data_IF_152992324734
#
_entry.id   IF_152992324734
#
_cell.length_a   1.000
_cell.length_b   1.000
_cell.length_c   1.000
_cell.angle_alpha   90.00
_cell.angle_beta   90.00
_cell.angle_gamma   90.00
#
_symmetry.space_group_name_H-M   'P 1'
#
loop_
_entity.id
_entity.type
_entity.pdbx_description
1 polymer ?
#
# COMPACT_ATOMS: atom_id res chain seq x y z
N UNK A 1 -1.93 17.82 -8.69
CA UNK A 1 -1.17 19.30 -9.53
C UNK A 1 -0.20 18.37 -10.47
N UNK A 2 0.10 17.40 -10.98
CA UNK A 2 1.14 17.12 -12.04
C UNK A 2 0.83 17.31 -13.07
N UNK A 3 -0.24 18.15 -13.70
CA UNK A 3 -0.97 18.36 -15.47
C UNK A 3 0.24 19.54 -15.74
N UNK A 4 0.76 20.63 -14.99
CA UNK A 4 1.72 21.76 -15.39
C UNK A 4 2.86 21.38 -16.37
N UNK A 5 3.52 20.36 -16.57
CA UNK A 5 5.22 20.25 -16.96
C UNK A 5 6.30 20.73 -16.49
N UNK A 6 5.75 21.71 -14.85
CA UNK A 6 6.94 22.39 -14.63
C UNK A 6 6.95 22.11 -13.15
N UNK A 7 7.18 20.82 -12.95
CA UNK A 7 7.05 19.97 -11.60
C UNK A 7 8.55 20.18 -11.07
N UNK A 8 9.07 20.81 -9.83
CA UNK A 8 10.02 20.83 -9.66
C UNK A 8 10.24 20.10 -7.95
N UNK A 9 10.54 18.93 -7.70
CA UNK A 9 10.25 18.35 -6.19
C UNK A 9 10.66 19.19 -5.35
N UNK A 10 12.24 19.80 -5.94
CA UNK A 10 12.45 20.53 -4.57
C UNK A 10 11.66 22.09 -4.17
N UNK A 11 11.10 22.67 -5.50
CA UNK A 11 10.34 24.12 -5.15
C UNK A 11 8.77 23.55 -5.20
N UNK A 12 8.30 22.59 -5.20
CA UNK A 12 7.19 21.94 -5.43
C UNK A 12 6.58 21.36 -3.79
N UNK A 13 7.52 20.83 -3.13
CA UNK A 13 7.19 20.20 -2.05
C UNK A 13 7.59 20.71 -0.81
N UNK A 14 6.38 21.37 -0.44
CA UNK A 14 6.70 22.14 0.66
C UNK A 14 6.95 21.22 2.09
N UNK A 15 6.54 19.69 2.00
CA UNK A 15 6.43 19.17 3.00
C UNK A 15 6.76 17.96 2.88
N UNK A 16 7.71 16.77 2.88
CA UNK A 16 8.25 15.36 2.50
C UNK A 16 7.07 14.66 2.95
N UNK A 17 6.72 12.81 2.29
CA UNK A 17 6.21 12.41 3.10
C UNK A 17 7.03 11.86 4.60
N UNK A 18 6.21 11.93 5.37
CA UNK A 18 6.89 11.52 7.10
C UNK A 18 7.33 12.88 8.01
N UNK A 19 7.33 13.55 7.13
CA UNK A 19 7.60 15.25 7.52
C UNK A 19 6.36 15.42 9.17
N UNK A 20 7.30 15.73 10.23
CA UNK A 20 6.41 16.00 11.21
C UNK A 20 6.87 17.31 12.32
N UNK A 21 6.15 17.72 13.16
CA UNK A 21 6.79 18.93 14.01
C UNK A 21 7.01 18.35 14.87
N UNK A 22 8.18 18.88 16.25
CA UNK A 22 7.66 18.72 17.83
C UNK A 22 7.89 19.52 18.68
N UNK A 23 7.89 19.65 19.94
CA UNK A 23 7.76 21.19 20.86
C UNK A 23 9.18 20.49 21.27
N UNK A 24 10.51 19.46 20.79
CA UNK A 24 11.70 19.08 21.37
C UNK A 24 12.22 18.52 19.72
N UNK A 25 13.55 18.38 20.13
CA UNK A 25 14.83 18.29 19.20
C UNK A 25 15.31 16.43 19.80
N UNK A 26 15.32 15.71 18.86
CA UNK A 26 15.27 14.81 18.69
C UNK A 26 16.97 14.35 17.80
N UNK A 27 18.14 13.05 18.39
CA UNK A 27 19.21 12.77 17.62
C UNK A 27 19.16 11.31 17.83
N UNK A 28 19.65 11.03 16.19
CA UNK A 28 19.50 9.19 15.82
C UNK A 28 21.14 9.28 16.09
N UNK A 29 21.01 7.85 16.85
CA UNK A 29 22.88 8.22 16.63
C UNK A 29 22.65 5.59 16.64
N UNK A 30 23.96 5.20 16.61
CA UNK A 30 24.38 4.11 16.89
C UNK A 30 23.40 3.27 16.29
N UNK A 31 23.09 3.46 14.75
CA UNK A 31 22.43 2.50 13.87
C UNK A 31 22.89 1.22 14.10
N UNK A 32 21.96 -0.06 13.86
CA UNK A 32 23.07 -1.31 13.65
C UNK A 32 21.88 -1.97 12.82
N UNK A 33 22.03 -2.23 11.83
CA UNK A 33 21.57 -3.59 10.82
C UNK A 33 22.07 -4.66 10.67
N UNK A 34 21.23 -5.57 10.51
CA UNK A 34 21.25 -7.11 10.24
C UNK A 34 20.47 -8.06 9.91
N UNK A 35 20.92 -8.60 8.70
CA UNK A 35 19.84 -9.80 7.68
C UNK A 35 20.36 -11.20 8.57
N UNK A 36 18.45 -11.26 9.22
CA UNK A 36 18.45 -12.15 9.22
C UNK A 36 17.76 -13.16 8.33
N UNK A 37 18.50 -14.25 7.93
CA UNK A 37 18.29 -15.32 6.49
C UNK A 37 16.97 -16.12 7.18
N UNK A 38 17.00 -16.70 8.33
CA UNK A 38 16.35 -17.44 8.65
C UNK A 38 14.69 -17.09 8.64
N UNK A 39 14.50 -16.26 9.11
CA UNK A 39 13.79 -15.16 9.38
C UNK A 39 12.97 -14.18 8.18
N UNK A 40 14.21 -14.45 7.30
CA UNK A 40 13.83 -12.92 5.74
C UNK A 40 13.66 -11.86 6.34
N UNK A 41 14.33 -11.55 7.06
CA UNK A 41 14.45 -10.04 7.58
C UNK A 41 15.16 -9.26 8.28
N UNK A 42 15.25 -7.92 8.20
CA UNK A 42 16.43 -7.09 8.79
C UNK A 42 15.48 -6.54 9.71
N UNK A 43 16.71 -6.75 10.86
CA UNK A 43 16.29 -6.56 12.46
C UNK A 43 17.10 -4.93 12.25
N UNK A 44 16.72 -4.09 12.46
CA UNK A 44 17.02 -2.90 12.73
C UNK A 44 16.92 -2.06 14.80
N UNK A 45 18.19 -1.59 14.87
CA UNK A 45 18.36 -0.88 16.05
C UNK A 45 18.90 0.48 15.87
N UNK A 46 18.01 1.68 16.80
CA UNK A 46 18.65 2.87 16.74
C UNK A 46 18.55 3.48 18.07
N UNK A 47 19.41 4.07 18.20
CA UNK A 47 19.44 5.61 19.59
C UNK A 47 18.78 6.42 19.51
N UNK A 48 17.48 7.10 19.95
CA UNK A 48 16.90 8.37 19.82
C UNK A 48 17.06 8.83 21.43
N UNK A 49 17.60 9.82 21.44
CA UNK A 49 18.05 10.92 22.32
C UNK A 49 17.21 12.55 22.23
N UNK A 50 16.11 13.15 23.03
CA UNK A 50 15.53 13.61 23.20
C UNK A 50 16.80 14.95 23.41
N UNK A 51 17.14 15.54 22.22
CA UNK A 51 18.33 16.92 22.34
C UNK A 51 17.86 18.33 22.83
N UNK A 52 16.72 18.26 22.95
CA UNK A 52 16.06 19.10 23.86
C UNK A 52 15.98 19.73 24.92
N UNK A 53 16.12 20.86 25.64
CA UNK A 53 15.96 21.04 27.41
C UNK A 53 14.88 21.47 27.60
N UNK A 54 13.50 21.73 27.48
CA UNK A 54 12.21 21.97 27.67
C UNK A 54 10.91 21.31 28.52
N UNK A 55 11.33 20.64 26.88
CA UNK A 55 10.01 19.66 26.74
C UNK A 55 10.18 17.94 26.18
N UNK A 56 9.62 17.23 26.93
CA UNK A 56 9.15 15.65 26.83
C UNK A 56 8.62 15.53 25.98
N UNK A 57 8.59 14.46 24.21
CA UNK A 57 8.23 14.02 23.37
C UNK A 57 8.35 12.56 23.27
N UNK A 58 7.77 12.79 21.98
CA UNK A 58 7.99 11.01 21.71
C UNK A 58 8.61 11.49 19.93
N UNK A 59 9.44 10.42 19.32
CA UNK A 59 9.96 10.64 17.99
C UNK A 59 9.69 9.20 17.38
N UNK A 60 8.85 9.46 16.30
CA UNK A 60 8.90 8.52 15.03
C UNK A 60 10.03 8.52 14.16
N UNK A 61 10.59 7.38 14.30
CA UNK A 61 11.82 6.60 13.54
C UNK A 61 11.13 5.44 12.14
N UNK A 62 11.58 6.50 11.01
CA UNK A 62 10.98 6.11 9.66
C UNK A 62 12.05 5.09 9.19
N UNK A 63 12.31 3.92 8.78
CA UNK A 63 13.00 3.04 8.16
C UNK A 63 12.54 3.19 6.47
N UNK A 64 13.67 3.64 5.51
CA UNK A 64 13.17 3.88 4.20
C UNK A 64 14.51 3.03 3.69
N UNK A 65 14.55 2.75 2.52
CA UNK A 65 15.03 1.55 1.65
C UNK A 65 15.36 2.73 0.24
N UNK A 66 16.24 2.12 -0.59
CA UNK A 66 16.73 2.80 -1.64
C UNK A 66 16.72 0.99 -2.42
N UNK A 67 16.34 1.24 -3.51
CA UNK A 67 16.41 -0.28 -4.26
C UNK A 67 17.48 -0.02 -5.30
N UNK A 68 18.43 -0.48 -6.02
CA UNK A 68 19.64 -0.74 -7.24
C UNK A 68 18.24 -0.58 -7.93
N UNK A 69 18.55 0.21 -9.37
CA UNK A 69 17.97 0.81 -10.43
C UNK A 69 18.78 0.35 -12.10
N UNK A 70 18.80 -0.75 -12.06
CA UNK A 70 19.58 -1.74 -13.23
C UNK A 70 18.79 -1.24 -14.99
N UNK A 71 19.93 -2.23 -15.50
CA UNK A 71 19.63 -1.93 -17.01
C UNK A 71 18.19 -3.09 -16.94
N UNK A 72 18.13 -3.89 -16.60
CA UNK A 72 17.32 -5.19 -16.21
C UNK A 72 15.66 -4.04 -16.58
N UNK A 73 16.06 -2.63 -15.30
CA UNK A 73 14.84 -2.07 -14.90
C UNK A 73 14.02 -1.65 -15.95
N UNK A 74 15.31 -0.49 -16.62
CA UNK A 74 14.84 0.29 -17.49
C UNK A 74 14.49 -0.31 -18.54
N UNK A 75 14.90 -1.62 -18.97
CA UNK A 75 14.09 -2.63 -20.26
C UNK A 75 13.26 -3.00 -20.29
N UNK A 76 12.50 -3.39 -18.67
CA UNK A 76 11.37 -4.17 -18.69
C UNK A 76 10.25 -2.81 -18.03
N UNK A 77 11.01 -1.74 -17.51
CA UNK A 77 9.67 -0.76 -17.26
C UNK A 77 9.52 -0.73 -16.04
N UNK A 78 10.25 -1.63 -15.32
CA UNK A 78 10.16 -1.53 -13.60
C UNK A 78 10.30 -0.16 -13.12
N UNK A 79 9.82 0.93 -12.63
CA UNK A 79 10.19 1.85 -12.07
C UNK A 79 9.91 1.79 -10.86
N UNK A 80 10.90 2.64 -9.54
CA UNK A 80 10.61 2.52 -8.55
C UNK A 80 11.41 3.77 -7.98
N UNK A 81 10.72 4.12 -7.07
CA UNK A 81 11.16 5.53 -6.41
C UNK A 81 12.08 5.54 -5.54
N UNK A 82 12.96 6.86 -5.75
CA UNK A 82 14.19 7.18 -4.79
C UNK A 82 14.22 6.43 -3.64
N UNK A 83 13.62 6.38 -2.35
CA UNK A 83 13.23 5.89 -1.45
C UNK A 83 11.53 5.50 -1.00
N UNK A 84 11.41 4.01 -0.04
CA UNK A 84 10.15 3.99 0.23
C UNK A 84 10.46 3.83 1.37
N UNK A 85 9.15 3.34 1.83
CA UNK A 85 9.45 3.62 3.52
C UNK A 85 9.03 1.86 3.53
N UNK A 86 9.52 1.37 4.67
CA UNK A 86 9.59 -0.03 4.90
C UNK A 86 9.01 -0.18 6.53
N UNK A 87 9.30 0.44 7.18
CA UNK A 87 9.46 0.27 8.44
C UNK A 87 9.29 1.54 9.33
N UNK A 88 8.60 1.35 10.34
CA UNK A 88 8.55 2.45 11.54
C UNK A 88 8.60 1.89 12.66
N UNK A 89 9.33 2.66 13.95
CA UNK A 89 8.71 2.94 15.04
C UNK A 89 8.75 3.76 15.91
N UNK A 90 7.90 4.26 17.47
CA UNK A 90 7.99 5.16 17.95
C UNK A 90 8.15 5.29 19.43
N UNK A 91 9.09 6.27 20.02
CA UNK A 91 9.24 5.68 21.04
C UNK A 91 8.65 6.04 22.47
N UNK A 92 8.80 5.66 23.37
CA UNK A 92 8.06 6.65 24.57
C UNK A 92 8.49 7.79 24.36
N UNK A 93 7.74 8.48 25.60
CA UNK A 93 8.04 9.79 25.94
C UNK A 93 9.38 10.12 26.75
N UNK A 94 10.01 11.00 25.94
CA UNK A 94 11.65 11.39 26.61
C UNK A 94 11.67 12.45 26.85
N UNK A 95 11.87 12.37 28.26
CA UNK A 95 12.56 13.60 28.88
C UNK A 95 13.34 14.14 28.51
N UNK A 96 13.83 15.28 28.34
CA UNK A 96 14.81 16.20 28.26
C UNK A 96 16.43 15.44 28.45
N UNK A 97 17.33 15.09 27.24
CA UNK A 97 17.99 14.17 27.80
C UNK A 97 18.39 12.46 27.91
N UNK A 98 17.04 12.32 27.75
CA UNK A 98 16.24 11.19 27.99
C UNK A 98 16.71 10.29 26.23
N UNK A 99 17.51 9.37 26.50
CA UNK A 99 17.59 8.04 25.32
C UNK A 99 16.64 7.05 25.32
N UNK A 100 16.51 6.54 24.60
CA UNK A 100 15.82 4.91 24.37
C UNK A 100 16.40 4.41 22.82
N UNK A 101 16.44 2.82 23.06
CA UNK A 101 16.89 2.29 21.61
C UNK A 101 15.45 1.50 20.68
N UNK A 102 14.98 2.07 20.00
CA UNK A 102 14.21 1.01 19.27
C UNK A 102 14.99 0.01 18.36
N UNK A 103 13.99 -0.99 18.46
CA UNK A 103 14.26 -2.02 17.81
C UNK A 103 12.96 -2.14 17.03
N UNK A 104 13.80 -2.41 15.54
CA UNK A 104 12.68 -2.57 14.80
C UNK A 104 13.07 -4.04 13.31
N UNK A 105 11.57 -4.28 12.91
CA UNK A 105 11.82 -5.88 11.90
C UNK A 105 11.43 -5.37 10.34
N UNK A 106 12.23 -5.00 9.86
CA UNK A 106 11.36 -5.01 8.35
C UNK A 106 11.73 -5.97 7.57
N UNK A 107 10.47 -6.80 6.61
CA UNK A 107 10.46 -7.77 6.25
C UNK A 107 11.32 -7.47 4.74
N UNK A 108 12.37 -8.41 4.32
CA UNK A 108 13.37 -8.04 3.02
C UNK A 108 11.97 -8.11 2.08
N UNK A 109 10.43 -8.88 2.05
CA UNK A 109 9.88 -8.36 0.72
C UNK A 109 9.15 -7.07 0.79
N UNK A 110 9.19 -6.28 1.46
CA UNK A 110 8.84 -4.45 1.62
C UNK A 110 10.21 -3.64 0.47
N UNK A 111 11.38 -4.16 0.43
CA UNK A 111 12.66 -4.56 -0.81
C UNK A 111 11.74 -4.72 -2.14
N UNK A 112 11.11 -5.15 -2.39
CA UNK A 112 11.12 -5.98 -3.71
C UNK A 112 10.17 -4.86 -4.22
N UNK A 113 10.45 -5.03 -5.62
CA UNK A 113 9.38 -4.14 -7.04
C UNK A 113 9.12 -5.46 -7.83
N UNK A 114 7.62 -4.76 -8.26
CA UNK A 114 6.60 -5.57 -9.07
C UNK A 114 6.90 -5.29 -10.34
N UNK A 115 7.07 -6.33 -11.06
CA UNK A 115 7.58 -6.57 -12.66
C UNK A 115 6.60 -6.81 -13.60
N UNK A 116 5.34 -5.97 -14.35
CA UNK A 116 4.92 -5.67 -15.18
C UNK A 116 5.05 -6.87 -16.80
N UNK A 117 5.94 -6.72 -17.12
CA UNK A 117 6.23 -6.49 -18.21
C UNK A 117 7.22 -7.80 -18.79
N UNK A 118 8.27 -7.49 -17.72
CA UNK A 118 9.67 -9.28 -17.82
C UNK A 118 9.15 -10.22 -16.88
N UNK A 119 8.85 -10.00 -15.58
CA UNK A 119 9.13 -11.84 -14.71
C UNK A 119 7.61 -11.54 -14.71
N UNK A 120 6.51 -10.90 -14.89
CA UNK A 120 5.68 -10.84 -14.33
C UNK A 120 4.74 -11.00 -12.72
N UNK A 121 5.78 -11.08 -11.44
CA UNK A 121 5.56 -11.46 -10.17
C UNK A 121 6.71 -9.74 -9.89
N UNK A 122 7.01 -10.32 -8.49
CA UNK A 122 8.01 -9.32 -7.53
C UNK A 122 9.24 -9.93 -7.65
N UNK A 123 10.41 -9.35 -7.72
CA UNK A 123 11.12 -9.34 -8.10
C UNK A 123 12.21 -8.33 -6.80
N UNK A 124 13.53 -9.18 -6.94
CA UNK A 124 14.62 -8.37 -6.40
C UNK A 124 15.97 -8.72 -7.33
N UNK A 125 16.51 -6.94 -7.55
CA UNK A 125 17.13 -7.10 -7.94
C UNK A 125 18.73 -7.64 -7.88
N UNK A 126 19.17 -8.13 -8.49
CA UNK A 126 21.14 -8.07 -8.15
C UNK A 126 21.57 -6.51 -7.63
N UNK A 127 22.24 -6.78 -6.69
CA UNK A 127 23.29 -5.21 -6.36
C UNK A 127 22.97 -4.51 -5.10
N UNK A 128 23.13 -3.35 -4.75
CA UNK A 128 23.59 -2.64 -3.67
C UNK A 128 21.62 -2.17 -2.94
N UNK A 129 20.96 -2.54 -2.41
CA UNK A 129 20.15 -2.01 -1.28
C UNK A 129 20.66 -1.12 -0.21
N UNK A 130 20.10 0.58 0.34
CA UNK A 130 20.51 0.96 1.09
C UNK A 130 18.99 1.18 1.92
N UNK A 131 19.41 0.78 3.21
CA UNK A 131 18.42 1.05 4.24
C UNK A 131 18.86 2.53 5.30
N UNK A 132 18.23 3.05 5.71
CA UNK A 132 18.24 4.33 6.53
C UNK A 132 17.26 4.84 7.08
N UNK A 133 17.48 4.89 9.00
CA UNK A 133 16.57 5.66 9.30
C UNK A 133 16.45 7.23 9.31
N UNK A 134 15.49 7.69 9.24
CA UNK A 134 15.29 9.34 8.75
C UNK A 134 14.17 10.02 9.54
N UNK A 135 13.53 11.15 9.68
CA UNK A 135 12.63 11.71 10.25
C UNK A 135 11.52 11.93 9.65
N UNK A 136 11.87 11.97 7.80
CA UNK A 136 10.98 11.98 6.44
C UNK A 136 11.59 11.35 5.37
N UNK A 137 10.94 11.14 4.19
CA UNK A 137 11.64 10.97 2.74
C UNK A 137 12.71 11.61 2.44
N UNK A 138 12.75 13.26 2.62
CA UNK A 138 13.87 13.65 2.12
C UNK A 138 14.69 13.38 2.90
N UNK A 139 15.39 13.71 3.87
CA UNK A 139 16.08 13.53 5.01
C UNK A 139 16.72 11.84 4.97
N UNK A 140 15.70 10.83 4.23
CA UNK A 140 16.64 9.52 3.97
C UNK A 140 17.08 9.63 2.83
N UNK A 141 16.41 10.28 1.61
CA UNK A 141 17.20 10.36 0.80
C UNK A 141 18.68 11.36 0.35
N UNK A 142 18.88 11.78 1.73
CA UNK A 142 20.29 12.83 1.75
C UNK A 142 20.92 11.68 2.70
N UNK A 143 20.43 10.90 3.66
CA UNK A 143 21.78 10.03 3.99
C UNK A 143 22.33 8.90 3.19
N UNK A 144 21.54 8.84 2.47
CA UNK A 144 21.39 7.57 1.18
C UNK A 144 23.02 8.15 0.76
N UNK A 145 22.39 9.32 -0.44
CA UNK A 145 23.68 10.44 -1.16
C UNK A 145 24.63 10.08 -0.28
N UNK A 146 24.79 10.65 0.97
CA UNK A 146 25.92 10.75 1.99
C UNK A 146 26.64 9.91 1.85
N UNK A 147 26.32 8.64 2.21
CA UNK A 147 26.40 6.75 2.13
C UNK A 147 27.09 6.48 0.88
N UNK A 148 26.62 7.12 0.22
CA UNK A 148 27.31 7.08 -1.62
C UNK A 148 28.25 8.11 -1.82
N UNK A 149 28.76 8.67 -0.64
CA UNK A 149 29.68 9.64 -1.23
C UNK A 149 29.53 11.05 -1.60
N UNK A 150 27.88 11.46 -1.64
CA UNK A 150 27.61 12.74 -2.18
C UNK A 150 27.50 14.19 -1.52
N UNK A 151 27.33 14.99 -2.09
CA UNK A 151 27.94 15.97 -0.95
C UNK A 151 26.45 17.38 -1.30
N UNK A 152 26.28 18.27 -0.95
CA UNK A 152 25.22 19.44 -1.31
C UNK A 152 25.81 19.87 -2.51
N UNK A 153 27.04 19.83 -2.53
CA UNK A 153 27.88 20.81 -3.44
C UNK A 153 27.77 19.96 -4.96
N UNK A 154 27.85 18.72 -4.92
CA UNK A 154 27.84 17.71 -5.92
C UNK A 154 26.81 17.05 -6.13
N UNK A 155 25.72 17.58 -6.03
CA UNK A 155 24.56 16.79 -6.37
C UNK A 155 22.79 17.64 -7.46
N UNK A 156 23.46 18.59 -7.80
CA UNK A 156 23.08 19.61 -8.31
C UNK A 156 21.07 19.78 -7.69
N UNK A 157 21.16 20.37 -6.56
CA UNK A 157 19.76 20.42 -5.54
C UNK A 157 19.51 18.79 -5.13
N UNK A 158 19.89 17.99 -5.46
CA UNK A 158 19.02 16.93 -5.25
C UNK A 158 19.92 16.79 -3.25
N UNK A 159 20.27 17.08 -2.65
CA UNK A 159 20.63 17.30 -1.39
C UNK A 159 20.14 18.98 -1.17
N UNK A 160 19.32 18.93 -0.15
CA UNK A 160 19.62 19.97 0.67
C UNK A 160 20.56 20.62 2.17
N UNK A 161 20.82 19.49 2.10
CA UNK A 161 21.90 19.24 3.75
C UNK A 161 22.42 18.10 3.62
N UNK A 162 23.71 18.19 3.86
CA UNK A 162 24.58 17.08 4.13
C UNK A 162 23.81 16.06 5.00
N UNK A 163 23.96 15.11 4.17
CA UNK A 163 23.26 13.60 5.22
C UNK A 163 24.18 13.25 6.24
N UNK A 164 23.80 11.84 6.69
CA UNK A 164 24.36 11.09 7.97
C UNK A 164 24.42 10.18 7.23
N UNK A 165 25.62 9.91 6.86
CA UNK A 165 26.18 8.48 5.85
C UNK A 165 25.87 7.19 7.32
N UNK A 166 26.35 7.63 8.39
CA UNK A 166 26.24 6.53 9.45
C UNK A 166 24.62 6.08 9.86
N UNK A 167 23.38 6.49 9.72
CA UNK A 167 22.44 6.55 9.65
C UNK A 167 22.24 5.66 8.61
N UNK A 168 22.82 4.76 7.78
CA UNK A 168 22.47 3.97 6.59
C UNK A 168 23.37 2.89 6.19
N UNK A 169 22.67 2.04 6.27
CA UNK A 169 23.42 0.48 5.91
C UNK A 169 23.09 -0.22 4.67
N UNK A 170 24.26 -0.29 4.02
CA UNK A 170 24.23 -1.22 2.95
C UNK A 170 24.29 -2.74 2.84
N UNK A 171 23.01 -2.81 2.29
CA UNK A 171 22.83 -4.65 1.59
C UNK A 171 23.17 -4.89 0.21
N UNK A 172 23.77 -6.12 0.35
CA UNK A 172 24.01 -6.68 -1.17
C UNK A 172 23.04 -7.34 -1.64
N UNK A 173 22.63 -7.54 -2.34
CA UNK A 173 21.56 -8.58 -3.11
C UNK A 173 22.70 -9.28 -3.84
N UNK A 174 22.90 -10.63 -3.65
CA UNK A 174 24.25 -11.09 -4.59
C UNK A 174 23.74 -11.69 -5.89
N UNK A 175 21.84 -11.59 -6.20
CA UNK A 175 21.77 -12.32 -7.66
C UNK A 175 20.58 -11.63 -7.97
N UNK A 176 19.89 -11.41 -9.12
CA UNK A 176 18.72 -11.27 -9.42
C UNK A 176 17.37 -12.47 -8.74
N UNK A 177 16.51 -12.10 -8.49
CA UNK A 177 15.64 -13.35 -7.74
C UNK A 177 13.80 -12.77 -8.54
N UNK A 178 13.29 -13.67 -9.09
CA UNK A 178 11.99 -13.81 -9.06
C UNK A 178 11.54 -15.00 -9.14
N UNK A 179 11.29 -15.14 -8.25
CA UNK A 179 10.85 -16.75 -7.11
C UNK A 179 10.69 -16.21 -5.93
N UNK A 180 11.69 -15.84 -4.86
CA UNK A 180 11.25 -15.58 -3.38
C UNK A 180 9.48 -15.23 -3.04
N UNK A 181 9.41 -14.63 -3.71
CA UNK A 181 8.01 -13.56 -3.97
C UNK A 181 7.50 -14.11 -5.33
N UNK A 182 7.26 -14.70 -5.73
CA UNK A 182 6.12 -15.35 -6.71
C UNK A 182 5.11 -15.68 -6.28
N UNK A 183 4.83 -16.57 -4.93
CA UNK A 183 3.52 -16.72 -4.07
C UNK A 183 3.45 -16.05 -2.95
N UNK A 184 2.37 -16.02 -2.60
CA UNK A 184 1.75 -15.62 -1.40
C UNK A 184 1.94 -16.79 -0.54
N UNK A 185 1.42 -15.95 0.88
CA UNK A 185 1.51 -16.51 1.84
C UNK A 185 0.96 -18.25 2.06
N UNK A 186 -0.07 -18.36 1.19
CA UNK A 186 -1.10 -19.39 1.09
C UNK A 186 -0.60 -20.02 0.11
N UNK A 187 0.80 -19.79 -1.22
CA UNK A 187 1.08 -20.65 -2.16
C UNK A 187 0.86 -20.39 -3.31
N UNK A 188 -0.35 -19.28 -3.64
CA UNK A 188 -1.17 -18.57 -4.79
C UNK A 188 0.16 -17.73 -5.92
N UNK A 189 0.32 -18.11 -7.15
CA UNK A 189 1.06 -17.11 -7.62
C UNK A 189 0.42 -16.43 -7.63
N UNK A 190 1.46 -15.15 -7.96
CA UNK A 190 0.76 -13.89 -7.59
C UNK A 190 1.87 -13.43 -9.30
N UNK A 191 0.22 -12.88 -9.81
CA UNK A 191 0.47 -12.30 -10.97
C UNK A 191 -0.41 -10.85 -11.30
N UNK A 192 -0.26 -9.86 -12.15
CA UNK A 192 -1.07 -9.01 -12.53
C UNK A 192 -2.58 -9.38 -12.95
N UNK A 193 -3.66 -8.54 -11.88
CA UNK A 193 -4.82 -8.93 -12.21
C UNK A 193 -5.89 -7.92 -12.50
N UNK A 194 -4.75 -6.61 -12.94
CA UNK A 194 -5.45 -5.39 -12.96
C UNK A 194 -4.41 -5.33 -14.92
N UNK A 195 -4.71 -6.02 -15.45
CA UNK A 195 -3.50 -5.76 -16.08
C UNK A 195 -4.61 -4.99 -17.67
N UNK A 196 -6.30 -5.52 -17.31
CA UNK A 196 -6.92 -4.97 -18.22
C UNK A 196 -7.85 -3.42 -17.80
N UNK A 197 -7.37 -3.00 -16.69
CA UNK A 197 -7.46 -1.80 -16.17
C UNK A 197 -5.90 -0.46 -16.58
N UNK A 198 -5.44 -0.94 -17.00
CA UNK A 198 -3.98 -0.13 -17.18
C UNK A 198 -4.60 0.75 -18.03
N UNK A 199 -3.96 2.10 -18.10
CA UNK A 199 -4.12 2.87 -18.93
C UNK A 199 -4.14 3.25 -20.30
N UNK A 200 -2.48 2.08 -20.84
CA UNK A 200 -1.91 2.41 -21.59
C UNK A 200 -2.52 1.00 -22.26
N UNK A 201 -3.82 0.37 -22.02
CA UNK A 201 -4.25 -1.08 -22.85
C UNK A 201 -3.94 -0.73 -24.14
N UNK A 202 -3.87 0.04 -24.54
CA UNK A 202 -4.27 0.46 -26.48
C UNK A 202 -2.93 0.96 -26.65
N UNK A 203 -1.63 0.20 -26.18
CA UNK A 203 -0.73 0.72 -26.63
C UNK A 203 -0.70 1.11 -28.67
N UNK A 204 0.10 2.07 -28.88
CA UNK A 204 0.50 2.45 -29.83
C UNK A 204 -0.21 3.45 -30.50
N UNK A 205 -1.40 4.05 -29.40
CA UNK A 205 -1.93 4.91 -29.60
C UNK A 205 -1.13 6.47 -30.00
N UNK A 206 -1.88 7.30 -30.45
CA UNK A 206 -0.90 8.71 -30.75
C UNK A 206 -1.37 9.29 -28.90
N UNK A 207 -1.62 8.41 -28.11
CA UNK A 207 -2.26 9.64 -26.94
C UNK A 207 -1.89 8.56 -25.60
N UNK A 208 -1.00 7.61 -25.71
CA UNK A 208 -0.46 6.95 -25.19
C UNK A 208 0.50 7.90 -23.65
N UNK A 209 0.37 7.03 -22.42
CA UNK A 209 0.84 7.98 -21.54
C UNK A 209 1.93 7.47 -21.05
N UNK A 210 2.99 8.24 -20.89
CA UNK A 210 4.21 8.08 -20.37
C UNK A 210 4.29 8.14 -18.87
N UNK A 211 4.72 7.48 -18.09
CA UNK A 211 5.11 7.20 -16.74
C UNK A 211 6.17 7.75 -16.32
N UNK A 212 6.61 8.67 -15.04
CA UNK A 212 7.61 9.00 -14.86
C UNK A 212 8.77 7.87 -14.84
N UNK A 213 9.60 7.92 -15.22
CA UNK A 213 10.95 7.16 -15.10
C UNK A 213 11.80 7.82 -14.03
N UNK A 214 12.69 6.79 -13.44
CA UNK A 214 13.50 6.92 -12.97
C UNK A 214 15.00 7.19 -13.93
N UNK A 215 14.65 6.52 -14.77
CA UNK A 215 16.12 6.86 -16.02
C UNK A 215 16.67 8.42 -16.21
N UNK A 216 15.33 8.70 -16.59
CA UNK A 216 16.01 10.51 -16.85
C UNK A 216 15.49 11.54 -16.34
N UNK A 217 14.19 10.99 -15.68
CA UNK A 217 13.56 12.39 -14.78
C UNK A 217 12.51 13.10 -15.91
N UNK A 218 12.58 12.97 -17.14
CA UNK A 218 12.40 13.86 -18.24
C UNK A 218 11.20 13.57 -18.76
N UNK A 219 10.52 14.37 -19.42
CA UNK A 219 9.06 13.99 -20.49
C UNK A 219 8.09 13.58 -19.93
N UNK A 220 8.41 13.24 -18.45
CA UNK A 220 7.25 12.53 -17.93
C UNK A 220 5.76 12.90 -17.04
N UNK A 221 5.95 14.49 -17.48
CA UNK A 221 4.64 15.41 -17.39
C UNK A 221 4.18 15.95 -18.33
N UNK A 222 2.69 15.75 -18.83
CA UNK A 222 2.24 16.13 -19.92
C UNK A 222 2.28 17.98 -19.78
N UNK A 223 2.86 18.48 -20.90
CA UNK A 223 2.88 19.75 -21.30
C UNK A 223 1.46 20.56 -21.38
N UNK A 224 0.51 19.46 -22.06
CA UNK A 224 -0.88 19.68 -22.40
C UNK A 224 -1.50 18.48 -21.71
N UNK A 225 -3.20 18.88 -21.64
CA UNK A 225 -4.00 18.35 -21.57
C UNK A 225 -3.90 17.15 -22.12
N UNK A 226 -3.90 15.62 -21.92
CA UNK A 226 -4.27 14.80 -22.82
C UNK A 226 -5.36 14.78 -23.50
N UNK A 227 -5.23 14.30 -24.77
CA UNK A 227 -7.14 14.32 -24.93
C UNK A 227 -7.12 12.66 -25.46
N UNK A 228 -6.93 11.42 -25.28
CA UNK A 228 -7.62 10.08 -25.20
C UNK A 228 -8.72 10.42 -26.46
N UNK A 229 -8.83 9.85 -28.21
CA UNK A 229 -9.61 9.54 -28.54
C UNK A 229 -9.94 8.36 -28.32
N UNK A 230 -11.19 7.55 -28.63
CA UNK A 230 -11.93 6.51 -29.07
C UNK A 230 -11.66 5.74 -30.22
N UNK A 231 -10.81 5.06 -30.37
CA UNK A 231 -10.13 3.98 -31.55
C UNK A 231 -11.62 2.52 -31.64
N UNK A 232 -11.70 2.63 -32.81
CA UNK A 232 -12.35 1.49 -33.23
C UNK A 232 -12.25 0.28 -31.99
N UNK A 233 -11.20 -0.59 -31.67
CA UNK A 233 -11.06 -1.37 -30.51
C UNK A 233 -11.94 -0.72 -29.17
N UNK A 234 -11.22 0.27 -28.63
CA UNK A 234 -11.91 0.78 -27.82
C UNK A 234 -13.84 0.62 -27.83
N UNK A 235 -14.09 1.01 -29.22
CA UNK A 235 -15.38 0.78 -29.13
C UNK A 235 -15.90 -0.45 -29.35
N UNK A 236 -15.34 -1.18 -29.61
CA UNK A 236 -16.10 -2.88 -29.53
C UNK A 236 -16.11 -3.25 -28.53
N UNK A 237 -14.96 -2.81 -27.55
CA UNK A 237 -14.60 -3.38 -26.24
C UNK A 237 -16.02 -2.87 -25.89
N UNK A 238 -16.45 -1.20 -25.42
CA UNK A 238 -17.52 -1.30 -24.72
C UNK A 238 -18.29 -1.77 -25.11
N UNK A 239 -18.90 -2.31 -26.03
CA UNK A 239 -20.48 -3.16 -27.02
C UNK A 239 -20.04 -4.50 -26.08
N UNK A 240 -18.80 -4.61 -26.31
CA UNK A 240 -19.14 -6.36 -26.07
C UNK A 240 -19.21 -6.40 -24.50
N UNK A 241 -19.82 -5.15 -23.56
CA UNK A 241 -20.29 -5.13 -22.01
C UNK A 241 -21.49 -5.68 -21.95
N UNK A 242 -22.23 -6.21 -23.11
CA UNK A 242 -23.97 -6.38 -23.10
C UNK A 242 -23.72 -8.01 -23.07
N UNK A 243 -24.28 -8.01 -22.04
CA UNK A 243 -25.04 -9.91 -21.31
C UNK A 243 -24.89 -10.46 -22.51
N UNK A 244 -24.23 -11.50 -23.13
CA UNK A 244 -24.86 -12.64 -24.30
C UNK A 244 -25.03 -14.03 -23.40
N UNK A 245 -26.68 -14.34 -23.68
CA UNK A 245 -26.59 -15.42 -22.83
C UNK A 245 -25.82 -16.89 -23.63
N UNK A 246 -25.44 -16.92 -24.94
CA UNK A 246 -24.93 -18.02 -25.18
C UNK A 246 -22.94 -18.02 -25.03
N UNK A 247 -23.10 -16.92 -24.50
CA UNK A 247 -21.38 -16.97 -23.87
C UNK A 247 -21.80 -17.54 -22.48
N UNK A 248 -22.77 -18.10 -21.90
CA UNK A 248 -22.97 -19.01 -20.81
C UNK A 248 -23.57 -19.89 -21.05
N UNK A 249 -24.02 -21.15 -22.35
CA UNK A 249 -24.17 -21.98 -23.10
C UNK A 249 -23.95 -23.17 -21.96
N UNK A 250 -23.20 -23.32 -21.06
CA UNK A 250 -21.92 -24.33 -20.58
C UNK A 250 -22.56 -24.40 -18.67
N UNK A 251 -23.14 -23.01 -18.22
CA UNK A 251 -23.74 -22.62 -17.73
C UNK A 251 -24.55 -23.45 -16.84
N UNK A 252 -24.77 -24.11 -15.47
CA UNK A 252 -25.62 -24.91 -15.17
C UNK A 252 -25.99 -24.26 -13.87
N UNK A 253 -27.77 -24.30 -13.83
CA UNK A 253 -28.50 -23.73 -12.59
C UNK A 253 -27.36 -24.14 -11.74
N UNK A 254 -27.80 -23.36 -10.24
CA UNK A 254 -27.04 -23.92 -9.59
C UNK A 254 -28.61 -24.65 -8.71
N UNK A 255 -28.41 -25.33 -7.56
CA UNK A 255 -29.16 -26.47 -6.94
C UNK A 255 -30.02 -24.95 -6.58
N UNK A 256 -31.32 -25.06 -6.09
CA UNK A 256 -32.48 -24.10 -5.21
C UNK A 256 -33.55 -24.48 -4.46
N UNK A 257 -33.68 -24.10 -3.43
CA UNK A 257 -34.74 -24.33 -2.48
C UNK A 257 -34.74 -26.16 -1.92
N UNK A 258 -33.52 -26.41 -1.60
CA UNK A 258 -33.19 -27.63 -1.67
C UNK A 258 -33.70 -27.71 0.10
N UNK A 259 -34.08 -28.55 1.01
CA UNK A 259 -34.46 -29.01 2.69
C UNK A 259 -33.49 -29.87 3.26
N UNK A 260 -32.51 -28.97 3.48
CA UNK A 260 -31.15 -29.70 4.05
C UNK A 260 -31.29 -29.13 5.67
N UNK A 261 -32.02 -28.27 6.32
CA UNK A 261 -32.76 -27.96 7.40
C UNK A 261 -31.59 -27.13 8.20
N UNK A 262 -29.85 -26.68 7.13
CA UNK A 262 -28.89 -25.99 7.37
C UNK A 262 -29.51 -24.93 7.55
N UNK A 263 -28.62 -24.18 8.94
CA UNK A 263 -28.75 -22.60 9.08
C UNK A 263 -27.51 -22.07 9.15
N UNK A 264 -27.72 -20.89 9.07
CA UNK A 264 -26.16 -19.35 9.09
C UNK A 264 -25.26 -20.07 10.07
N UNK A 265 -26.09 -19.64 11.62
CA UNK A 265 -25.58 -20.52 12.26
C UNK A 265 -24.62 -21.52 12.96
N UNK A 266 -25.04 -22.32 12.17
CA UNK A 266 -24.80 -24.05 12.61
C UNK A 266 -23.30 -23.90 11.38
N UNK A 267 -22.77 -22.94 10.56
CA UNK A 267 -21.73 -22.98 9.91
C UNK A 267 -20.58 -22.58 10.84
N UNK A 268 -20.95 -21.74 11.75
CA UNK A 268 -19.79 -21.09 12.76
C UNK A 268 -18.49 -22.29 12.97
N UNK A 269 -17.49 -21.84 13.05
CA UNK A 269 -16.35 -22.57 13.38
C UNK A 269 -15.87 -23.81 12.43
N UNK A 270 -16.95 -24.15 10.94
CA UNK A 270 -16.43 -24.92 10.11
C UNK A 270 -15.19 -23.64 8.92
N UNK A 271 -14.24 -24.91 8.34
CA UNK A 271 -13.38 -24.43 7.38
C UNK A 271 -14.31 -23.93 5.99
N UNK A 272 -13.52 -23.10 5.36
CA UNK A 272 -14.47 -22.50 4.14
C UNK A 272 -14.67 -23.73 2.94
N UNK A 273 -14.03 -24.77 2.74
CA UNK A 273 -14.20 -25.48 2.03
C UNK A 273 -15.17 -26.93 2.53
N UNK A 274 -15.43 -26.61 3.93
CA UNK A 274 -16.76 -27.79 4.61
C UNK A 274 -17.80 -27.92 3.28
N UNK A 275 -18.17 -29.17 3.00
CA UNK A 275 -19.00 -29.71 2.07
C UNK A 275 -20.82 -28.66 2.89
N UNK A 276 -20.96 -28.53 4.35
CA UNK A 276 -21.95 -27.90 4.89
C UNK A 276 -22.58 -26.69 4.43
N UNK A 277 -21.47 -26.00 3.98
CA UNK A 277 -21.50 -24.81 2.85
C UNK A 277 -22.13 -24.57 1.37
N UNK A 278 -21.92 -25.91 0.61
CA UNK A 278 -22.98 -26.32 -0.39
C UNK A 278 -24.25 -27.13 -0.12
N UNK A 279 -24.54 -27.73 1.25
CA UNK A 279 -25.59 -27.88 1.41
C UNK A 279 -26.65 -26.77 2.28
N UNK A 280 -26.16 -25.21 2.76
CA UNK A 280 -26.56 -24.18 2.68
C UNK A 280 -27.06 -23.90 2.00
N UNK A 281 -26.05 -23.45 1.24
CA UNK A 281 -25.96 -22.38 -0.56
C UNK A 281 -27.40 -23.15 -1.45
N UNK A 282 -27.52 -24.25 -1.50
CA UNK A 282 -28.40 -25.15 -2.16
C UNK A 282 -30.03 -24.95 -1.27
N UNK A 283 -30.09 -24.48 -0.59
CA UNK A 283 -31.25 -23.71 0.07
C UNK A 283 -31.65 -22.77 0.18
N UNK A 284 -30.85 -21.78 -1.00
CA UNK A 284 -31.28 -20.19 -1.31
C UNK A 284 -32.69 -20.07 -2.50
N UNK A 285 -33.37 -19.44 -2.40
CA UNK A 285 -34.00 -19.18 -3.53
C UNK A 285 -33.24 -18.38 -4.53
N UNK A 286 -33.80 -18.20 -5.93
CA UNK A 286 -33.39 -17.52 -7.05
C UNK A 286 -33.61 -16.01 -6.51
N UNK A 287 -35.04 -15.43 -5.63
CA UNK A 287 -34.91 -14.34 -5.12
C UNK A 287 -34.16 -14.34 -4.27
N UNK A 288 -33.59 -15.31 -3.29
CA UNK A 288 -32.64 -14.46 -2.28
C UNK A 288 -31.38 -14.28 -2.83
N UNK A 289 -30.77 -14.97 -3.67
CA UNK A 289 -29.60 -14.95 -4.51
C UNK A 289 -29.97 -13.83 -5.46
N UNK A 290 -30.52 -13.01 -6.06
CA UNK A 290 -30.63 -11.70 -6.77
C UNK A 290 -31.11 -10.68 -5.10
N UNK A 291 -31.48 -10.92 -4.25
CA UNK A 291 -31.38 -9.24 -3.85
C UNK A 291 -30.50 -9.44 -2.61
N UNK A 292 -29.91 -10.57 -2.59
CA UNK A 292 -28.63 -10.53 -1.80
C UNK A 292 -27.03 -9.78 -2.38
N UNK A 293 -27.38 -9.81 -3.91
CA UNK A 293 -26.86 -9.31 -4.80
C UNK A 293 -27.18 -7.79 -5.58
N UNK A 294 -28.17 -7.78 -5.28
CA UNK A 294 -29.13 -6.61 -6.13
C UNK A 294 -29.22 -5.35 -4.93
N UNK A 295 -29.85 -6.16 -3.75
CA UNK A 295 -30.82 -4.99 -2.93
C UNK A 295 -29.48 -4.50 -1.85
N UNK A 296 -28.20 -5.37 -1.48
CA UNK A 296 -27.68 -5.58 -0.77
C UNK A 296 -26.28 -3.91 -1.13
N UNK A 297 -26.88 -2.93 -0.26
CA UNK A 297 -25.91 -1.45 -0.74
C UNK A 297 -25.26 -1.51 0.76
N UNK A 298 -25.49 -0.95 1.61
CA UNK A 298 -25.13 -0.52 2.79
C UNK A 298 -25.53 -1.60 4.14
N UNK A 299 -26.07 -2.53 3.21
CA UNK A 299 -26.37 -3.80 4.89
C UNK A 299 -26.68 -5.18 3.77
N UNK A 300 -26.36 -5.98 4.92
CA UNK A 300 -26.56 -7.75 4.11
C UNK A 300 -27.75 -7.95 4.01
N UNK A 301 -28.91 -8.65 3.25
CA UNK A 301 -30.18 -9.29 2.87
C UNK A 301 -30.46 -10.16 4.02
N UNK A 302 -31.36 -10.14 4.58
CA UNK A 302 -31.62 -11.15 5.26
C UNK A 302 -32.48 -12.44 5.24
N UNK A 303 -32.13 -13.31 5.17
CA UNK A 303 -32.14 -14.97 4.16
C UNK A 303 -32.77 -15.78 5.18
N UNK A 304 -34.52 -15.44 4.73
CA UNK A 304 -34.90 -16.02 5.65
C UNK A 304 -34.93 -18.05 5.32
N UNK A 305 -34.57 -18.52 4.30
CA UNK A 305 -34.17 -19.59 4.08
C UNK A 305 -33.10 -20.42 4.77
N UNK A 306 -32.40 -19.51 5.23
CA UNK A 306 -31.02 -20.39 6.12
C UNK A 306 -30.90 -19.49 7.64
N UNK A 307 -31.95 -18.52 7.94
CA UNK A 307 -32.07 -17.69 9.00
C UNK A 307 -30.92 -17.05 9.19
N UNK A 308 -30.06 -16.52 8.52
CA UNK A 308 -29.48 -15.28 7.85
C UNK A 308 -30.10 -13.85 8.41
N UNK A 309 -29.33 -13.33 9.64
CA UNK A 309 -30.13 -12.13 9.60
C UNK A 309 -29.80 -11.12 8.88
N UNK A 310 -30.54 -10.01 8.41
CA UNK A 310 -29.95 -8.78 7.89
C UNK A 310 -28.86 -7.77 9.37
N UNK A 311 -27.84 -7.34 8.19
CA UNK A 311 -26.52 -6.52 9.24
C UNK A 311 -26.97 -5.27 8.29
N UNK A 312 -26.89 -4.40 8.67
CA UNK A 312 -26.00 -2.92 8.36
C UNK A 312 -24.30 -2.72 8.29
N UNK A 313 -24.41 -2.16 7.45
CA UNK A 313 -23.26 -1.50 7.32
C UNK A 313 -22.70 -0.27 7.23
N UNK A 314 -22.21 0.49 8.45
CA UNK A 314 -21.88 2.08 8.56
C UNK A 314 -20.72 2.79 7.93
N UNK A 315 -20.82 3.88 7.87
CA UNK A 315 -19.63 4.63 7.56
C UNK A 315 -18.81 5.04 8.89
N UNK A 316 -17.81 4.59 9.62
CA UNK A 316 -17.85 4.74 10.46
C UNK A 316 -15.58 4.83 11.20
N UNK A 317 -15.01 5.50 9.82
CA UNK A 317 -13.40 5.45 10.09
C UNK A 317 -13.42 7.01 11.30
N UNK A 318 -14.45 8.09 11.23
CA UNK A 318 -14.32 9.11 12.04
C UNK A 318 -15.27 8.94 13.13
N UNK A 319 -15.94 7.65 13.63
CA UNK A 319 -17.13 7.49 14.35
C UNK A 319 -18.31 7.07 13.56
N UNK A 320 -19.00 5.96 14.47
CA UNK A 320 -20.46 5.60 13.83
C UNK A 320 -21.03 6.87 13.34
N UNK A 321 -21.58 6.85 11.76
CA UNK A 321 -22.62 7.58 11.52
C UNK A 321 -23.58 7.32 11.12
N UNK A 322 -25.11 8.04 11.54
CA UNK A 322 -25.99 7.53 10.80
C UNK A 322 -25.67 7.60 9.29
N UNK A 323 -26.60 6.60 8.67
CA UNK A 323 -26.60 6.21 7.21
C UNK A 323 -27.34 7.84 6.64
N UNK A 324 -26.60 8.10 5.58
CA UNK A 324 -27.04 8.64 4.59
C UNK A 324 -28.27 8.42 3.78
N UNK A 325 -28.87 7.08 3.50
CA UNK A 325 -29.94 6.20 2.79
C UNK A 325 -31.24 6.44 3.91
N UNK A 326 -30.63 6.23 5.47
CA UNK A 326 -32.12 6.01 6.19
C UNK A 326 -32.58 7.38 6.15
N UNK A 327 -33.96 6.91 6.39
CA UNK A 327 -35.13 7.91 6.44
C UNK A 327 -34.89 7.99 8.27
N UNK A 328 -34.73 7.49 8.70
CA UNK A 328 -34.27 7.39 10.15
C UNK A 328 -33.27 7.85 10.98
N UNK A 329 -33.31 9.08 10.93
CA UNK A 329 -31.84 9.98 11.84
C UNK A 329 -32.14 9.86 13.18
N UNK A 330 -32.14 8.09 13.51
CA UNK A 330 -31.68 8.44 14.95
C UNK A 330 -30.19 9.21 15.30
N UNK A 331 -30.44 9.79 16.19
CA UNK A 331 -29.04 10.77 16.68
C UNK A 331 -28.24 9.51 17.36
N UNK A 332 -27.21 8.85 17.04
CA UNK A 332 -26.01 8.18 17.34
C UNK A 332 -24.96 8.80 18.29
N UNK A 333 -25.32 9.29 19.63
CA UNK A 333 -24.37 9.20 20.72
C UNK A 333 -22.70 8.33 19.96
N UNK A 334 -22.01 9.07 19.33
CA UNK A 334 -20.93 8.44 18.96
C UNK A 334 -19.69 9.33 19.36
N UNK A 335 -18.74 8.83 19.57
CA UNK A 335 -17.27 9.76 19.82
C UNK A 335 -17.16 10.17 18.14
N UNK A 336 -16.65 11.61 17.84
CA UNK A 336 -16.09 11.35 16.44
C UNK A 336 -14.63 11.62 16.56
N UNK A 337 -13.65 10.79 16.16
CA UNK A 337 -12.65 10.66 15.76
C UNK A 337 -12.21 11.80 14.63
N UNK A 338 -10.50 11.39 14.30
CA UNK A 338 -10.30 12.52 12.86
C UNK A 338 -10.26 11.69 12.25
N UNK A 339 -9.87 12.43 10.95
CA UNK A 339 -9.81 11.44 9.90
C UNK A 339 -8.32 10.61 9.48
N UNK A 340 -8.90 9.16 8.95
CA UNK A 340 -7.96 8.30 9.01
C UNK A 340 -6.49 8.61 8.60
N UNK A 341 -6.17 9.40 7.95
CA UNK A 341 -5.17 10.52 7.32
C UNK A 341 -4.10 11.12 8.59
N UNK A 342 -5.14 11.77 9.35
CA UNK A 342 -4.33 12.08 10.43
C UNK A 342 -3.97 11.49 11.85
N UNK A 343 -4.89 10.11 11.35
CA UNK A 343 -4.83 9.24 12.27
C UNK A 343 -3.58 8.37 11.61
N UNK A 344 -2.91 8.35 10.61
CA UNK A 344 -1.86 7.80 10.16
C UNK A 344 -0.95 8.15 10.65
N UNK A 345 -0.65 9.99 10.20
CA UNK A 345 0.26 10.40 10.36
C UNK A 345 0.67 10.82 11.69
N UNK A 346 0.33 10.62 12.52
CA UNK A 346 0.57 9.80 14.28
C UNK A 346 1.94 8.88 14.12
N UNK A 347 1.95 7.74 13.06
CA UNK A 347 2.94 6.85 13.40
C UNK A 347 2.70 6.04 14.39
N UNK A 348 1.73 6.04 15.32
CA UNK A 348 1.51 5.25 16.39
C UNK A 348 0.40 4.10 16.42
N UNK A 349 0.81 3.03 16.39
CA UNK A 349 0.74 1.85 16.43
C UNK A 349 -0.64 1.66 17.57
N UNK A 350 -0.49 1.90 18.97
CA UNK A 350 -1.17 1.79 20.09
C UNK A 350 -2.39 2.58 20.02
N UNK A 351 -2.10 4.15 19.53
CA UNK A 351 -2.95 4.77 19.63
C UNK A 351 -4.51 4.11 18.58
N UNK A 352 -3.98 3.75 17.44
CA UNK A 352 -4.39 3.43 16.13
C UNK A 352 -5.72 1.72 16.59
N UNK A 353 -4.73 1.30 17.78
CA UNK A 353 -5.25 0.29 18.97
C UNK A 353 -6.61 0.77 19.62
N UNK A 354 -6.52 1.32 20.23
CA UNK A 354 -7.17 1.84 21.21
C UNK A 354 -8.90 3.18 20.55
N UNK A 355 -8.51 3.36 19.41
CA UNK A 355 -9.30 3.79 18.61
C UNK A 355 -10.27 2.85 17.87
#
# INVERSE_FOLDING_TARGET
SGNSGAYEYHDDVAYPFGYGMSYTDFKYSDLKVSYNKEKDVFEVSVKVTNTGKEYSGKETVQVYFQSPYTAYDIENGVEKSSVALCGFGKTEILAPGASETLNMTVDRRELASYDTYGAGTYILDEGDYYLTVATDAHNAVNNILAAKGYTVDNTDGRMDTDGNSSLTYKYNNPKFDSTTYAVSANGTEIKNQLSDADINLYEGTEDEITYVSRNDWEGTLPQSILKMKLTEQMIEDLQDVQYDPDDYEEAKMPTMKAKNGKKLVDMIGLSYDDEAWDELLDQLSFKDMVSLIGDSFHWTMPLESVQAPGTRDENGPQGLTASLIASDKTEMDATAFTSEDVMAATFNRDLMTEI
#
